data_IF_030188155815
#
_entry.id   IF_030188155815
#
_cell.length_a   1.000
_cell.length_b   1.000
_cell.length_c   1.000
_cell.angle_alpha   90.00
_cell.angle_beta   90.00
_cell.angle_gamma   90.00
#
_symmetry.space_group_name_H-M   'P 1'
#
loop_
_entity.id
_entity.type
_entity.pdbx_description
1 polymer ?
#
# COMPACT_ATOMS: atom_id res chain seq x y z
N UNK A 1 45.04 -7.00 -1.00
CA UNK A 1 44.30 -5.41 -0.53
C UNK A 1 44.24 -5.38 -2.23
N UNK A 2 42.68 -5.17 -2.49
CA UNK A 2 42.65 -4.56 -3.98
C UNK A 2 42.16 -3.78 -3.96
N UNK A 3 42.49 -2.45 -4.78
CA UNK A 3 42.44 -1.27 -4.57
C UNK A 3 41.28 -0.87 -5.37
N UNK A 4 40.26 0.37 -5.16
CA UNK A 4 39.00 0.36 -5.97
C UNK A 4 39.23 1.17 -7.36
N UNK A 5 38.09 0.63 -8.31
CA UNK A 5 38.82 0.96 -10.12
C UNK A 5 38.15 2.73 -9.64
N UNK A 6 38.53 4.08 -9.58
CA UNK A 6 37.93 5.25 -9.35
C UNK A 6 37.22 5.68 -10.30
N UNK A 7 37.27 5.04 -11.75
CA UNK A 7 36.30 6.04 -13.05
C UNK A 7 35.22 5.58 -12.79
N UNK A 8 35.01 4.44 -12.60
CA UNK A 8 33.18 4.04 -12.89
C UNK A 8 32.30 4.66 -11.70
N UNK A 9 32.48 4.93 -10.58
CA UNK A 9 32.16 5.95 -9.84
C UNK A 9 31.64 7.23 -10.36
N UNK A 10 32.79 8.43 -10.51
CA UNK A 10 33.10 9.39 -10.93
C UNK A 10 32.45 9.35 -12.54
N UNK A 11 31.99 8.62 -13.15
CA UNK A 11 31.64 8.48 -14.23
C UNK A 11 29.99 8.55 -13.88
N UNK A 12 29.46 7.18 -13.28
CA UNK A 12 28.24 7.26 -12.67
C UNK A 12 27.57 8.19 -12.29
N UNK A 13 28.53 9.32 -11.44
CA UNK A 13 28.00 10.43 -10.64
C UNK A 13 28.12 11.54 -11.54
N UNK A 14 28.86 11.84 -12.27
CA UNK A 14 29.18 12.81 -13.35
C UNK A 14 27.93 12.28 -14.55
N UNK A 15 27.52 11.19 -15.08
CA UNK A 15 26.52 11.11 -16.10
C UNK A 15 25.16 11.03 -15.39
N UNK A 16 24.80 10.90 -13.75
CA UNK A 16 23.61 11.10 -13.13
C UNK A 16 23.65 12.80 -12.96
N UNK A 17 24.51 13.97 -13.26
CA UNK A 17 24.60 14.83 -12.95
C UNK A 17 24.65 15.67 -14.34
N UNK A 18 24.89 15.21 -15.22
CA UNK A 18 24.91 15.36 -16.58
C UNK A 18 23.35 15.37 -17.13
N UNK A 19 23.17 13.76 -17.06
CA UNK A 19 21.67 13.79 -17.25
C UNK A 19 20.43 13.78 -16.19
N UNK A 20 20.69 14.05 -15.32
CA UNK A 20 19.44 14.35 -13.99
C UNK A 20 18.35 15.30 -14.93
N UNK A 21 18.72 16.12 -15.98
CA UNK A 21 17.63 17.12 -16.83
C UNK A 21 17.08 16.14 -17.71
N UNK A 22 17.43 15.21 -18.22
CA UNK A 22 16.80 13.85 -18.98
C UNK A 22 15.83 12.95 -18.07
N UNK A 23 16.49 12.63 -17.21
CA UNK A 23 15.99 11.84 -15.90
C UNK A 23 14.63 12.74 -15.80
N UNK A 24 14.57 13.85 -15.28
CA UNK A 24 13.75 14.72 -14.64
C UNK A 24 12.42 15.15 -16.01
N UNK A 25 13.15 14.96 -17.52
CA UNK A 25 12.22 15.52 -18.56
C UNK A 25 11.71 13.94 -18.93
N UNK A 26 12.44 12.70 -18.54
CA UNK A 26 11.15 11.17 -18.66
C UNK A 26 10.36 10.77 -17.65
N UNK A 27 10.71 11.78 -16.33
CA UNK A 27 9.98 11.17 -14.95
C UNK A 27 8.59 11.59 -15.79
N UNK A 28 7.49 10.73 -15.54
CA UNK A 28 6.08 11.18 -15.45
C UNK A 28 5.81 12.35 -14.21
N UNK A 29 5.15 13.48 -15.21
CA UNK A 29 4.48 14.33 -13.80
C UNK A 29 4.02 13.88 -12.90
N UNK A 30 3.62 12.52 -12.74
CA UNK A 30 2.25 12.12 -11.80
C UNK A 30 3.37 10.91 -11.21
N UNK A 31 3.29 10.42 -9.99
CA UNK A 31 3.39 9.28 -9.23
C UNK A 31 3.08 8.31 -9.95
N UNK A 32 3.36 7.05 -10.54
CA UNK A 32 2.98 6.34 -11.33
C UNK A 32 3.17 4.94 -10.71
N UNK A 33 2.40 3.65 -10.93
CA UNK A 33 2.86 2.14 -10.25
C UNK A 33 3.75 1.84 -10.35
N UNK A 34 4.85 1.47 -9.35
CA UNK A 34 6.14 0.69 -10.03
C UNK A 34 6.08 -0.77 -10.01
N UNK A 35 7.22 -1.07 -10.99
CA UNK A 35 7.40 -2.26 -11.34
C UNK A 35 7.82 -2.61 -10.25
N UNK A 36 7.70 -4.25 -9.71
CA UNK A 36 8.18 -5.21 -8.55
C UNK A 36 8.91 -6.41 -8.98
N UNK A 37 10.10 -6.66 -8.60
CA UNK A 37 10.48 -8.11 -8.62
C UNK A 37 11.08 -8.17 -9.72
N UNK A 38 11.76 -9.26 -10.37
CA UNK A 38 12.44 -9.22 -11.45
C UNK A 38 11.89 -9.45 -12.78
N UNK A 39 10.36 -10.09 -12.40
CA UNK A 39 9.16 -9.98 -13.58
C UNK A 39 9.13 -8.64 -13.85
N UNK A 40 9.37 -7.37 -13.20
CA UNK A 40 8.69 -5.95 -13.95
C UNK A 40 7.15 -6.15 -13.88
N UNK A 41 6.50 -6.43 -12.81
CA UNK A 41 5.05 -6.85 -12.51
C UNK A 41 4.63 -5.59 -11.70
N UNK A 42 3.67 -4.79 -12.28
CA UNK A 42 2.90 -3.91 -10.81
C UNK A 42 2.80 -4.77 -9.64
N UNK A 43 2.34 -4.50 -8.32
CA UNK A 43 1.18 -5.06 -7.38
C UNK A 43 -0.38 -5.61 -8.04
N UNK A 44 -0.57 -4.80 -8.87
CA UNK A 44 -1.93 -4.88 -9.20
C UNK A 44 -1.55 -5.97 -10.17
N UNK A 45 -0.37 -6.34 -11.24
CA UNK A 45 -0.43 -7.39 -12.35
C UNK A 45 -0.15 -8.92 -11.47
N UNK A 46 0.73 -8.62 -10.04
CA UNK A 46 1.02 -9.61 -9.34
C UNK A 46 -0.27 -10.29 -8.75
N UNK A 47 -1.33 -9.33 -8.47
CA UNK A 47 -2.24 -9.51 -7.83
C UNK A 47 -3.55 -10.14 -9.16
N UNK A 48 -3.64 -9.25 -9.95
CA UNK A 48 -4.99 -9.92 -11.31
C UNK A 48 -4.19 -11.15 -12.03
N UNK A 49 -5.26 -11.31 -12.16
CA UNK A 49 -5.60 -12.78 -13.70
C UNK A 49 -4.54 -11.88 -14.20
N UNK A 50 -3.73 -12.77 -15.23
CA UNK A 50 -4.04 -12.29 -16.93
C UNK A 50 -2.50 -13.13 -17.47
N UNK A 51 -2.38 -13.06 -18.91
CA UNK A 51 -1.58 -13.66 -19.56
C UNK A 51 -0.02 -13.27 -18.97
N UNK A 52 -0.09 -12.18 -18.94
CA UNK A 52 1.58 -11.63 -18.44
C UNK A 52 1.46 -11.49 -17.08
N UNK A 53 0.25 -11.62 -15.98
CA UNK A 53 -0.04 -11.13 -14.98
C UNK A 53 -0.32 -12.28 -13.86
N UNK A 54 -0.36 -12.08 -12.72
CA UNK A 54 -1.21 -12.64 -11.92
C UNK A 54 -0.26 -13.63 -11.65
N UNK A 55 0.96 -13.63 -11.20
CA UNK A 55 2.26 -14.27 -10.68
C UNK A 55 1.69 -15.36 -9.03
N UNK A 56 1.01 -14.66 -8.33
CA UNK A 56 1.32 -15.21 -7.40
C UNK A 56 -0.46 -16.38 -7.47
N UNK A 57 -1.42 -15.86 -8.27
CA UNK A 57 -2.23 -16.93 -8.48
C UNK A 57 -1.62 -18.09 -9.41
N UNK A 58 -0.71 -18.05 -9.99
CA UNK A 58 0.26 -18.92 -11.08
C UNK A 58 1.09 -20.00 -9.82
N UNK A 59 1.56 -18.82 -9.26
CA UNK A 59 2.61 -19.59 -7.83
C UNK A 59 1.71 -20.65 -6.87
N UNK A 60 0.50 -19.77 -6.62
CA UNK A 60 -0.63 -20.72 -6.07
C UNK A 60 -1.55 -21.82 -6.49
N UNK A 61 -1.59 -21.82 -7.45
CA UNK A 61 -1.98 -22.73 -8.77
C UNK A 61 -1.09 -23.73 -8.94
N UNK A 62 0.25 -23.79 -9.07
CA UNK A 62 0.98 -24.60 -9.24
C UNK A 62 1.17 -25.73 -7.93
N UNK A 63 1.35 -24.78 -6.45
CA UNK A 63 1.63 -25.40 -5.18
C UNK A 63 0.02 -26.45 -4.91
N UNK A 64 -1.48 -25.91 -5.28
CA UNK A 64 -2.04 -26.71 -5.26
C UNK A 64 -2.23 -28.01 -5.86
N UNK A 65 -1.94 -27.94 -7.01
CA UNK A 65 -1.27 -29.33 -7.94
C UNK A 65 -0.44 -30.13 -7.10
N UNK A 66 0.91 -29.47 -6.85
CA UNK A 66 2.00 -30.32 -6.10
C UNK A 66 1.30 -31.29 -5.04
N UNK A 67 0.46 -30.22 -4.12
CA UNK A 67 -0.77 -30.21 -2.66
C UNK A 67 -1.51 -31.85 -3.04
N UNK A 68 -1.81 -31.66 -4.40
CA UNK A 68 -3.04 -32.57 -4.96
C UNK A 68 -2.27 -33.88 -5.65
N UNK A 69 -1.08 -33.92 -5.78
CA UNK A 69 -0.41 -34.87 -6.25
C UNK A 69 -0.13 -36.34 -4.93
N UNK A 70 -0.19 -37.53 -4.98
CA UNK A 70 0.24 -38.49 -4.19
C UNK A 70 1.49 -38.45 -3.77
N UNK A 71 1.77 -38.38 -1.96
CA UNK A 71 3.41 -37.65 -2.01
C UNK A 71 4.27 -38.74 -2.73
N UNK A 72 3.72 -39.73 -3.07
CA UNK A 72 5.18 -41.19 -3.60
C UNK A 72 5.71 -40.59 -4.99
N UNK A 73 4.71 -39.68 -6.08
CA UNK A 73 4.72 -38.74 -7.24
C UNK A 73 4.93 -37.75 -7.12
N UNK A 74 5.21 -37.02 -5.95
CA UNK A 74 6.17 -35.60 -5.73
C UNK A 74 7.37 -35.38 -5.80
N UNK A 75 7.90 -34.42 -6.76
CA UNK A 75 9.63 -34.98 -6.54
C UNK A 75 9.67 -33.84 -5.61
N UNK A 76 11.04 -33.79 -4.81
CA UNK A 76 11.25 -32.47 -3.29
C UNK A 76 11.65 -31.59 -4.42
N UNK A 77 12.49 -31.87 -5.32
CA UNK A 77 12.83 -30.83 -6.29
C UNK A 77 11.97 -29.62 -7.05
N UNK A 78 10.38 -29.93 -7.26
CA UNK A 78 9.48 -29.33 -7.33
C UNK A 78 8.85 -28.46 -6.60
N UNK A 79 9.09 -29.45 -5.06
CA UNK A 79 8.15 -28.57 -4.11
C UNK A 79 9.13 -27.54 -3.63
N UNK A 80 10.18 -27.73 -3.72
CA UNK A 80 11.91 -26.68 -3.33
C UNK A 80 12.02 -26.15 -4.62
N UNK A 81 11.54 -25.96 -5.87
CA UNK A 81 11.48 -24.89 -6.65
C UNK A 81 10.10 -23.73 -6.70
N UNK A 82 8.96 -24.52 -5.96
CA UNK A 82 8.05 -23.81 -5.74
C UNK A 82 7.58 -22.88 -4.89
N UNK A 83 8.56 -23.24 -3.70
CA UNK A 83 8.98 -22.44 -2.19
C UNK A 83 9.92 -21.35 -3.22
N UNK A 84 10.69 -21.70 -3.27
CA UNK A 84 11.45 -20.35 -4.14
C UNK A 84 10.81 -19.66 -4.96
N UNK A 85 10.18 -19.81 -5.71
CA UNK A 85 8.93 -19.01 -6.48
C UNK A 85 8.59 -18.35 -5.47
N UNK A 86 7.81 -18.64 -4.68
CA UNK A 86 7.08 -17.83 -3.29
C UNK A 86 7.95 -16.92 -2.91
N UNK A 87 8.96 -17.41 -2.21
CA UNK A 87 10.15 -16.50 -1.93
C UNK A 87 11.00 -15.12 -2.63
N UNK A 88 10.55 -15.81 -4.10
CA UNK A 88 11.12 -14.84 -4.36
C UNK A 88 9.98 -13.33 -4.97
N UNK A 89 8.83 -13.82 -4.95
CA UNK A 89 7.83 -12.90 -4.43
C UNK A 89 7.43 -12.63 -3.76
N UNK A 90 7.73 -12.58 -2.39
CA UNK A 90 8.02 -11.95 -0.79
C UNK A 90 9.14 -11.49 -0.66
N UNK A 91 10.20 -11.38 -1.20
CA UNK A 91 11.09 -10.32 -1.30
C UNK A 91 11.09 -9.73 -2.20
N UNK A 92 10.69 -9.67 -3.16
CA UNK A 92 10.47 -8.33 -4.14
C UNK A 92 9.42 -7.59 -3.82
N UNK A 93 8.43 -7.80 -3.03
CA UNK A 93 7.48 -7.02 -2.48
C UNK A 93 8.30 -6.40 -0.81
N UNK A 94 9.12 -7.26 -0.20
CA UNK A 94 9.83 -6.89 0.91
C UNK A 94 10.58 -5.72 0.17
N UNK A 95 11.32 -5.81 -0.82
CA UNK A 95 12.30 -4.92 -1.83
C UNK A 95 11.86 -3.54 -1.97
N UNK A 96 10.11 -4.03 -2.35
CA UNK A 96 9.58 -2.41 -2.61
C UNK A 96 8.95 -1.83 -1.53
N UNK A 97 8.90 -2.25 -0.44
CA UNK A 97 8.66 -1.16 1.01
C UNK A 97 9.79 -1.06 1.70
N UNK A 98 10.73 -1.56 1.23
CA UNK A 98 11.93 -1.03 1.98
C UNK A 98 12.36 -0.04 0.98
N UNK A 99 11.94 0.23 -0.19
CA UNK A 99 12.88 1.49 -0.92
C UNK A 99 11.76 2.23 -1.17
N UNK A 100 10.85 2.23 -0.25
CA UNK A 100 9.78 3.06 -0.98
C UNK A 100 9.15 3.79 0.25
N UNK A 101 9.31 2.91 1.46
CA UNK A 101 9.08 3.20 2.97
C UNK A 101 9.92 3.68 3.80
N UNK A 102 10.31 2.63 3.85
CA UNK A 102 11.85 2.42 5.24
C UNK A 102 13.23 3.67 4.63
N UNK A 103 13.30 3.50 3.40
CA UNK A 103 14.48 4.40 2.94
C UNK A 103 13.97 5.66 2.73
N UNK A 104 12.58 5.94 2.46
CA UNK A 104 12.25 7.39 2.57
C UNK A 104 12.05 8.00 3.97
N UNK A 105 12.04 7.33 4.74
CA UNK A 105 11.80 7.30 6.39
C UNK A 105 13.20 7.92 7.31
N UNK A 106 14.10 6.58 6.55
CA UNK A 106 15.84 7.04 7.20
C UNK A 106 16.17 8.49 6.55
N UNK A 107 15.78 8.48 5.27
CA UNK A 107 16.17 9.83 4.42
C UNK A 107 15.80 10.85 4.94
N UNK A 108 14.73 10.93 5.92
CA UNK A 108 13.86 12.46 6.27
C UNK A 108 15.03 12.72 7.77
N UNK A 109 15.44 13.60 7.52
CA UNK A 109 15.78 14.67 8.97
C UNK A 109 15.06 15.00 9.98
N UNK A 110 14.35 14.68 9.40
CA UNK A 110 13.00 15.41 10.62
C UNK A 110 12.23 14.43 11.10
N UNK A 111 12.28 13.01 10.66
CA UNK A 111 12.17 11.73 11.27
C UNK A 111 12.61 10.92 12.42
N UNK A 112 12.29 11.00 13.49
CA UNK A 112 12.72 10.79 14.70
C UNK A 112 11.88 9.57 15.48
N UNK A 113 11.21 9.03 14.92
CA UNK A 113 11.04 7.58 15.37
C UNK A 113 11.60 7.11 14.95
N UNK A 114 11.09 5.30 15.29
CA UNK A 114 11.18 3.87 15.36
C UNK A 114 11.13 3.51 13.75
N UNK A 115 12.44 3.10 12.97
CA UNK A 115 12.63 2.87 11.62
C UNK A 115 11.57 1.97 11.44
N UNK A 116 10.55 1.71 10.67
CA UNK A 116 10.15 0.50 10.71
C UNK A 116 10.70 -0.56 9.65
N UNK A 117 10.84 -2.13 10.33
CA UNK A 117 11.49 -2.84 9.82
C UNK A 117 10.16 -3.70 9.00
N UNK A 118 10.47 -4.52 8.09
CA UNK A 118 9.83 -5.31 7.49
C UNK A 118 10.01 -6.56 7.91
N UNK A 119 9.52 -7.37 8.80
CA UNK A 119 9.41 -8.22 9.75
C UNK A 119 8.97 -9.78 8.84
N UNK A 120 7.97 -9.44 8.04
CA UNK A 120 7.66 -10.32 6.93
C UNK A 120 6.88 -10.41 5.96
N UNK A 121 6.53 -10.94 5.08
CA UNK A 121 5.25 -10.93 4.12
C UNK A 121 5.00 -12.35 4.00
N UNK A 122 3.05 -11.89 3.78
CA UNK A 122 2.88 -13.17 3.65
C UNK A 122 1.85 -12.86 2.47
N UNK A 123 2.10 -13.88 1.68
CA UNK A 123 1.30 -14.09 0.14
C UNK A 123 0.49 -14.75 0.66
N UNK A 124 -0.79 -14.42 -0.27
CA UNK A 124 -2.42 -15.20 -0.61
C UNK A 124 -2.53 -15.25 -1.89
N UNK A 125 -3.91 -15.75 -2.63
CA UNK A 125 -3.81 -15.45 -3.88
C UNK A 125 -4.37 -14.40 -4.53
N UNK A 126 -4.98 -13.49 -3.64
CA UNK A 126 -5.44 -12.48 -3.94
C UNK A 126 -4.68 -11.02 -3.09
N UNK A 127 -3.98 -11.27 -2.06
CA UNK A 127 -3.75 -10.25 -1.35
C UNK A 127 -1.94 -10.85 -0.88
N UNK A 128 -1.74 -9.77 -0.48
CA UNK A 128 -0.30 -9.57 0.12
C UNK A 128 -0.48 -9.09 1.36
N UNK A 129 0.20 -9.23 2.99
CA UNK A 129 0.33 -8.95 3.67
C UNK A 129 1.77 -8.47 4.28
N UNK A 130 2.27 -7.29 5.01
CA UNK A 130 3.48 -7.10 4.98
C UNK A 130 2.95 -6.34 6.75
N UNK A 131 4.19 -7.14 7.32
CA UNK A 131 4.43 -7.21 9.21
C UNK A 131 5.68 -5.91 9.00
N UNK A 132 5.08 -4.47 9.47
CA UNK A 132 6.46 -4.10 9.86
C UNK A 132 6.42 -4.02 11.60
N UNK A 133 7.48 -4.25 11.63
CA UNK A 133 8.20 -4.23 13.22
C UNK A 133 8.28 -2.99 13.70
N UNK A 134 9.04 -2.33 14.36
CA UNK A 134 9.73 -1.10 15.09
C UNK A 134 11.24 -1.50 15.09
N UNK A 135 11.52 -0.48 14.44
CA UNK A 135 13.13 -1.21 14.75
C UNK A 135 13.92 -0.38 16.14
N UNK A 136 13.92 -0.72 17.28
CA UNK A 136 14.40 -0.18 18.47
C UNK A 136 15.52 -0.34 18.41
N UNK A 137 16.76 0.82 18.75
CA UNK A 137 17.70 1.16 18.65
C UNK A 137 18.50 -0.03 19.92
N UNK A 138 19.09 -1.38 20.16
CA UNK A 138 19.49 -2.11 20.56
C UNK A 138 18.96 -1.03 22.45
N UNK A 139 17.64 -1.94 22.79
CA UNK A 139 17.63 -1.94 24.48
C UNK A 139 18.97 -3.10 24.66
N UNK A 140 19.76 -2.47 26.05
CA UNK A 140 20.74 -3.11 26.63
C UNK A 140 19.43 -4.23 27.35
N UNK A 141 20.02 -5.34 27.79
CA UNK A 141 19.49 -6.26 28.62
C UNK A 141 18.60 -5.57 29.35
N UNK A 142 16.88 -5.76 29.77
CA UNK A 142 15.87 -5.13 30.60
C UNK A 142 14.60 -4.76 29.77
N UNK A 143 14.86 -4.09 28.90
CA UNK A 143 13.28 -3.52 28.09
C UNK A 143 12.82 -4.42 27.02
N UNK A 144 12.14 -5.41 27.45
CA UNK A 144 11.10 -6.19 26.56
C UNK A 144 9.96 -6.31 26.31
N UNK A 145 9.50 -4.79 26.18
CA UNK A 145 8.39 -4.30 25.18
C UNK A 145 8.54 -3.89 24.00
N UNK A 146 8.45 -5.66 23.07
CA UNK A 146 8.42 -5.95 21.58
C UNK A 146 6.84 -5.06 21.60
N UNK A 147 7.16 -3.63 20.54
CA UNK A 147 5.86 -3.75 20.14
C UNK A 147 4.89 -4.22 18.98
N UNK A 148 3.30 -4.06 19.11
CA UNK A 148 3.07 -5.43 18.07
C UNK A 148 3.12 -4.42 16.83
N UNK A 149 3.40 -5.44 16.26
CA UNK A 149 3.55 -5.15 14.47
C UNK A 149 2.18 -4.14 13.79
N UNK A 150 2.96 -2.91 13.02
CA UNK A 150 1.59 -2.76 11.68
C UNK A 150 1.39 -4.08 10.88
N UNK A 151 0.18 -4.17 10.57
CA UNK A 151 0.19 -5.17 9.32
C UNK A 151 -0.84 -4.50 8.18
N UNK A 152 0.22 -4.11 7.19
CA UNK A 152 -0.60 -3.80 6.17
C UNK A 152 -0.73 -4.89 5.16
N UNK A 153 -2.16 -4.87 4.75
CA UNK A 153 -3.00 -5.67 3.50
C UNK A 153 -2.95 -4.98 2.51
N UNK A 154 -2.58 -5.33 0.85
CA UNK A 154 -2.89 -4.91 -0.19
C UNK A 154 -3.61 -6.26 -0.59
N UNK A 155 -4.73 -6.02 -1.62
CA UNK A 155 -5.73 -6.54 -2.07
C UNK A 155 -6.22 -6.45 -2.93
N UNK A 156 -6.63 -7.75 -4.05
CA UNK A 156 -7.43 -7.08 -5.51
C UNK A 156 -8.58 -7.97 -4.91
N UNK A 157 -9.59 -6.84 -4.84
CA UNK A 157 -11.16 -7.09 -4.75
C UNK A 157 -11.91 -6.61 -6.03
N UNK A 158 -12.25 -7.83 -6.64
CA UNK A 158 -13.10 -7.49 -7.88
C UNK A 158 -11.82 -6.60 -9.10
N UNK A 159 -10.98 -6.61 -9.02
CA UNK A 159 -9.76 -5.96 -9.87
C UNK A 159 -9.23 -4.68 -9.58
N UNK A 160 -10.11 -4.45 -8.38
CA UNK A 160 -9.88 -3.18 -7.50
C UNK A 160 -8.90 -3.25 -6.30
N UNK A 161 -7.90 -2.55 -6.55
CA UNK A 161 -6.48 -2.57 -5.50
C UNK A 161 -6.63 -2.45 -4.06
N UNK A 162 -7.45 -2.66 -3.04
CA UNK A 162 -7.13 -2.54 -1.79
C UNK A 162 -6.08 -2.13 -1.00
N UNK A 163 -6.12 -1.15 0.01
CA UNK A 163 -5.13 -1.12 0.72
C UNK A 163 -6.08 -1.50 2.22
N UNK A 164 -5.73 -1.92 3.30
CA UNK A 164 -5.91 -2.49 4.52
C UNK A 164 -4.62 -2.45 5.22
N UNK A 165 -5.06 -1.50 6.53
CA UNK A 165 -4.42 -1.70 8.19
C UNK A 165 -5.11 -2.94 8.52
N UNK A 166 -4.53 -4.19 9.02
CA UNK A 166 -5.39 -4.89 9.79
C UNK A 166 -5.12 -5.13 11.18
N UNK A 167 -3.47 -4.20 11.66
CA UNK A 167 -3.30 -3.88 12.85
C UNK A 167 -2.25 -2.63 12.42
N UNK A 168 -2.83 -1.50 13.23
CA UNK A 168 -1.72 -0.31 13.11
C UNK A 168 -0.81 -0.76 14.25
N UNK A 169 -0.89 -1.62 14.80
CA UNK A 169 0.58 -1.59 15.86
C UNK A 169 1.25 -0.62 16.26
N UNK A 170 2.47 -0.40 16.45
CA UNK A 170 3.52 0.28 16.83
C UNK A 170 3.03 2.20 16.23
N UNK A 171 2.71 1.99 14.92
CA UNK A 171 2.44 2.98 14.49
C UNK A 171 0.97 4.09 14.83
N UNK A 172 0.17 2.75 15.68
CA UNK A 172 -0.71 4.33 16.80
C UNK A 172 -0.12 4.70 17.75
N UNK A 173 1.01 4.68 18.33
CA UNK A 173 1.69 5.27 19.12
C UNK A 173 2.51 6.12 18.84
N UNK A 174 2.52 6.87 17.72
CA UNK A 174 3.69 7.47 16.88
C UNK A 174 3.27 9.04 17.69
N UNK A 175 3.72 9.87 17.75
CA UNK A 175 3.78 11.37 18.37
C UNK A 175 3.22 12.00 16.67
N UNK A 176 2.41 13.17 16.55
CA UNK A 176 1.78 13.81 16.13
C UNK A 176 2.55 14.43 14.51
N UNK A 177 3.68 14.29 14.73
CA UNK A 177 5.20 15.07 13.70
C UNK A 177 4.96 13.58 13.17
N UNK A 178 5.26 12.58 13.89
CA UNK A 178 5.94 11.35 12.82
C UNK A 178 4.71 10.95 12.14
N UNK A 179 3.51 10.91 13.08
CA UNK A 179 2.18 10.39 12.24
C UNK A 179 2.51 10.75 11.02
N UNK A 180 2.44 12.42 10.56
CA UNK A 180 2.60 13.20 9.54
C UNK A 180 4.09 12.42 8.74
N UNK A 181 4.53 12.30 9.00
CA UNK A 181 5.51 11.57 8.02
C UNK A 181 5.88 10.58 7.54
N UNK A 182 5.16 9.98 8.41
CA UNK A 182 4.89 8.34 7.74
C UNK A 182 3.41 8.49 6.93
N UNK A 183 2.25 9.00 7.64
CA UNK A 183 1.36 9.20 6.88
C UNK A 183 1.80 9.38 4.68
N UNK A 184 2.67 10.94 4.58
CA UNK A 184 3.07 11.35 3.59
C UNK A 184 4.21 9.94 3.21
N UNK A 185 4.43 9.05 3.63
CA UNK A 185 5.13 8.29 2.93
C UNK A 185 4.45 7.03 2.65
N UNK A 186 3.43 7.01 2.92
CA UNK A 186 2.48 5.92 3.05
C UNK A 186 1.54 6.13 1.80
N UNK A 187 1.40 7.77 1.46
CA UNK A 187 0.81 8.15 0.31
C UNK A 187 1.42 8.18 -1.26
N UNK A 188 2.84 7.89 -0.60
CA UNK A 188 3.88 7.47 -2.01
C UNK A 188 4.01 6.36 -1.93
N UNK A 189 3.95 5.15 -1.03
CA UNK A 189 3.80 3.88 -1.17
C UNK A 189 2.36 3.71 -1.63
N UNK A 190 1.54 4.38 -1.91
CA UNK A 190 0.25 3.42 -2.21
C UNK A 190 0.27 3.89 -3.58
N UNK A 191 0.73 5.03 -4.36
CA UNK A 191 0.58 5.31 -5.48
C UNK A 191 1.37 4.45 -6.34
N UNK A 192 2.93 4.09 -5.50
CA UNK A 192 3.40 3.36 -6.04
C UNK A 192 2.83 1.46 -6.36
N UNK A 193 1.93 1.67 -5.58
CA UNK A 193 1.29 0.01 -5.67
C UNK A 193 0.22 0.10 -6.22
N UNK A 194 -0.16 1.35 -6.57
CA UNK A 194 -1.89 1.63 -7.63
C UNK A 194 -3.08 1.12 -7.15
N UNK A 195 -2.46 1.50 -5.50
CA UNK A 195 -3.57 1.59 -4.57
C UNK A 195 -5.21 1.91 -5.28
N UNK A 196 -6.30 1.85 -5.76
CA UNK A 196 -7.46 2.52 -5.76
C UNK A 196 -8.53 2.70 -4.80
N UNK A 197 -8.33 2.27 -3.66
CA UNK A 197 -8.91 1.79 -2.34
C UNK A 197 -8.63 2.26 -1.09
N UNK A 198 -8.55 3.15 -0.51
CA UNK A 198 -8.47 2.94 0.94
C UNK A 198 -9.21 2.52 1.96
N UNK A 199 -9.11 1.30 3.09
CA UNK A 199 -10.31 0.78 3.40
C UNK A 199 -10.55 1.46 4.59
N UNK A 200 -9.79 2.17 5.52
CA UNK A 200 -9.74 3.20 6.49
C UNK A 200 -10.79 4.75 6.44
N UNK A 201 -10.72 5.23 5.10
CA UNK A 201 -11.37 6.33 5.42
C UNK A 201 -12.82 5.31 4.82
N UNK A 202 -13.01 4.96 4.11
CA UNK A 202 -14.51 4.11 3.85
C UNK A 202 -15.20 3.38 5.37
N UNK A 203 -14.31 2.54 5.81
CA UNK A 203 -14.85 2.54 7.10
C UNK A 203 -15.25 3.39 7.88
N UNK A 204 -14.76 4.45 8.13
CA UNK A 204 -15.24 5.72 8.88
C UNK A 204 -15.87 5.98 8.90
N UNK A 205 -16.55 6.36 7.63
CA UNK A 205 -17.55 6.91 6.37
C UNK A 205 -18.28 6.05 6.73
N UNK A 206 -18.36 4.68 7.05
CA UNK A 206 -19.72 3.95 7.58
C UNK A 206 -20.21 3.32 8.40
N UNK A 207 -19.68 4.14 9.30
CA UNK A 207 -19.94 3.89 11.13
C UNK A 207 -20.15 2.19 11.01
N UNK A 208 -20.17 2.31 12.33
CA UNK A 208 -20.37 0.32 12.65
C UNK A 208 -21.84 -0.36 11.73
N UNK A 209 -22.59 0.58 11.08
CA UNK A 209 -23.85 0.19 10.97
C UNK A 209 -23.43 -0.68 9.86
N UNK A 210 -22.72 -0.60 8.70
CA UNK A 210 -22.67 -1.29 7.09
C UNK A 210 -21.41 -1.83 7.48
N UNK A 211 -21.13 -2.84 6.23
CA UNK A 211 -20.15 -3.71 5.71
C UNK A 211 -20.30 -3.27 4.34
N UNK A 212 -19.24 -3.61 4.07
CA UNK A 212 -19.25 -3.45 2.51
C UNK A 212 -18.35 -4.35 2.07
N UNK A 213 -18.67 -4.13 -0.07
CA UNK A 213 -17.89 -5.63 -0.72
C UNK A 213 -17.57 -4.71 -1.77
N UNK A 214 -17.04 -4.68 -2.62
CA UNK A 214 -16.56 -4.06 -3.92
C UNK A 214 -16.76 -5.25 -5.17
N UNK A 215 -17.16 -4.93 -5.84
CA UNK A 215 -17.84 -5.54 -7.25
C UNK A 215 -16.89 -5.16 -8.56
N UNK A 216 -17.01 -5.54 -10.03
CA UNK A 216 -16.48 -4.77 -11.17
C UNK A 216 -16.61 -3.29 -11.24
N UNK A 217 -18.09 -2.95 -10.45
CA UNK A 217 -18.72 -1.94 -11.25
C UNK A 217 -18.51 -0.75 -10.17
N UNK A 218 -18.38 -0.82 -8.66
CA UNK A 218 -18.57 -0.04 -7.67
C UNK A 218 -18.52 -0.71 -6.09
N UNK A 219 -19.14 0.10 -5.27
CA UNK A 219 -19.22 -0.46 -4.21
C UNK A 219 -20.57 -0.77 -3.56
N UNK A 220 -20.89 -1.75 -2.76
CA UNK A 220 -21.69 -2.57 -2.41
C UNK A 220 -21.73 -2.15 -0.94
N UNK A 221 -22.79 -1.45 -0.37
CA UNK A 221 -23.26 -1.30 1.22
C UNK A 221 -24.30 -2.34 1.74
N UNK A 222 -23.91 -3.11 2.52
CA UNK A 222 -25.40 -3.93 3.25
C UNK A 222 -25.12 -3.57 4.94
N UNK A 223 -26.29 -3.54 5.14
CA UNK A 223 -26.87 -3.24 6.29
C UNK A 223 -26.42 -4.20 7.48
N UNK A 224 -26.06 -3.88 8.82
CA UNK A 224 -25.72 -5.36 9.63
C UNK A 224 -26.82 -5.52 10.08
N UNK A 225 -27.96 -4.79 10.42
CA UNK A 225 -29.44 -5.22 10.69
C UNK A 225 -29.88 -6.14 10.00
N UNK A 226 -29.99 -5.97 9.15
CA UNK A 226 -30.67 -6.43 7.49
C UNK A 226 -29.86 -6.66 6.63
N UNK A 227 -29.17 -7.84 5.94
CA UNK A 227 -28.42 -7.97 5.30
C UNK A 227 -28.67 -8.33 3.69
N UNK A 228 -30.03 -8.20 3.46
CA UNK A 228 -31.03 -8.06 2.19
C UNK A 228 -30.85 -7.14 2.01
N UNK A 229 -31.11 -5.57 2.59
CA UNK A 229 -30.76 -4.49 2.70
C UNK A 229 -29.70 -4.12 1.98
N UNK A 230 -29.36 -3.87 0.86
CA UNK A 230 -28.28 -3.44 0.22
C UNK A 230 -28.28 -2.04 -0.49
N UNK A 231 -27.62 -1.36 -0.72
CA UNK A 231 -27.50 -0.11 -1.54
C UNK A 231 -26.15 -0.38 -2.68
N UNK A 232 -26.18 -0.03 -3.49
CA UNK A 232 -25.16 0.19 -4.56
C UNK A 232 -24.43 1.66 -4.80
N UNK A 233 -23.74 1.41 -4.87
CA UNK A 233 -22.50 2.70 -5.54
C UNK A 233 -21.70 2.69 -6.94
N UNK A 234 -22.26 3.52 -7.99
CA UNK A 234 -21.09 3.31 -8.94
C UNK A 234 -19.86 3.75 -8.83
N UNK A 235 -18.82 3.06 -9.49
CA UNK A 235 -17.76 4.01 -9.81
C UNK A 235 -18.01 5.26 -10.62
N UNK A 236 -17.55 6.32 -9.92
CA UNK A 236 -17.49 7.34 -10.84
C UNK A 236 -16.22 8.53 -10.57
N UNK A 237 -15.59 8.96 -11.24
CA UNK A 237 -14.15 9.99 -11.45
C UNK A 237 -14.91 11.41 -10.71
N UNK A 238 -15.97 11.90 -10.64
CA UNK A 238 -16.29 12.92 -9.17
C UNK A 238 -17.52 13.24 -9.30
N UNK A 239 -17.25 14.48 -8.03
CA UNK A 239 -18.90 14.52 -7.66
C UNK A 239 -19.20 13.65 -6.39
N UNK A 240 -20.76 13.73 -6.24
CA UNK A 240 -21.71 13.40 -5.17
C UNK A 240 -21.78 11.95 -5.38
N UNK A 241 -21.49 10.64 -4.92
CA UNK A 241 -21.72 9.79 -5.49
C UNK A 241 -22.92 9.00 -4.79
N UNK A 242 -24.31 8.75 -4.63
CA UNK A 242 -25.67 8.95 -4.19
C UNK A 242 -25.87 7.03 -4.07
N UNK A 243 -26.38 6.22 -3.81
CA UNK A 243 -26.88 5.06 -4.08
C UNK A 243 -28.26 4.77 -5.26
N UNK A 244 -27.84 4.31 -6.33
CA UNK A 244 -28.62 3.83 -7.42
C UNK A 244 -29.68 2.95 -7.44
N UNK A 245 -29.49 1.71 -6.31
CA UNK A 245 -31.08 0.92 -5.95
C UNK A 245 -31.80 1.49 -5.20
N UNK A 246 -31.61 2.10 -4.36
CA UNK A 246 -32.85 2.95 -3.04
C UNK A 246 -32.66 4.30 -3.09
N UNK A 247 -33.84 4.55 -2.32
CA UNK A 247 -33.50 6.04 -1.76
C UNK A 247 -32.54 6.60 -0.91
N UNK A 248 -31.85 7.91 -1.25
CA UNK A 248 -30.44 8.34 -0.63
C UNK A 248 -30.80 8.46 0.72
N UNK A 249 -32.10 8.89 1.27
CA UNK A 249 -32.87 9.32 2.37
C UNK A 249 -32.05 8.33 3.23
N UNK A 250 -32.01 7.24 3.39
CA UNK A 250 -31.49 6.26 4.20
C UNK A 250 -30.15 5.66 4.24
N UNK A 251 -29.82 5.91 3.42
CA UNK A 251 -28.39 5.50 3.15
C UNK A 251 -27.22 6.73 2.63
N UNK A 252 -25.65 6.63 3.23
CA UNK A 252 -24.89 7.73 3.32
C UNK A 252 -24.62 8.01 1.70
N UNK A 253 -24.31 9.18 1.48
CA UNK A 253 -23.73 9.61 0.08
C UNK A 253 -22.25 9.94 0.45
N UNK A 254 -21.56 10.06 -0.18
CA UNK A 254 -19.80 10.45 -0.13
C UNK A 254 -20.08 11.52 -1.47
N UNK A 255 -18.46 11.76 -1.40
CA UNK A 255 -17.81 12.77 -2.41
C UNK A 255 -16.81 11.07 -2.69
N UNK A 256 -16.68 11.01 -4.72
CA UNK A 256 -15.99 10.42 -5.06
C UNK A 256 -14.58 9.85 -4.08
N UNK A 257 -13.94 11.28 -4.07
CA UNK A 257 -12.32 11.69 -3.76
C UNK A 257 -12.30 11.06 -2.45
N UNK A 258 -13.83 10.76 -1.66
CA UNK A 258 -13.70 9.98 -0.32
C UNK A 258 -13.62 8.20 -0.63
N UNK A 259 -13.88 7.65 -1.34
CA UNK A 259 -13.96 6.29 -1.68
C UNK A 259 -12.37 6.06 -2.59
N UNK A 260 -12.60 6.24 -3.28
CA UNK A 260 -11.66 6.27 -5.12
C UNK A 260 -10.00 7.47 -4.46
N UNK A 261 -9.45 6.75 -4.04
CA UNK A 261 -8.09 7.01 -3.70
C UNK A 261 -7.10 7.14 -5.26
N UNK A 262 -6.99 6.40 -6.23
CA UNK A 262 -6.45 6.90 -7.38
C UNK A 262 -7.43 7.91 -8.00
N UNK A 263 -8.80 8.47 -7.80
CA UNK A 263 -8.80 9.77 -8.28
C UNK A 263 -7.41 10.88 -7.70
N UNK A 264 -6.86 10.60 -6.73
CA UNK A 264 -6.07 11.55 -6.33
C UNK A 264 -4.75 11.21 -7.25
N UNK A 265 -4.18 12.52 -8.23
CA UNK A 265 -3.26 12.90 -8.97
C UNK A 265 -2.14 13.20 -7.83
N UNK A 266 -1.19 12.91 -7.59
CA UNK A 266 -0.25 13.50 -6.93
C UNK A 266 0.98 13.99 -7.93
N UNK A 267 1.47 14.88 -8.11
CA UNK A 267 2.60 14.90 -9.22
C UNK A 267 3.67 14.69 -8.02
N UNK A 268 5.35 14.35 -8.77
CA UNK A 268 6.45 14.11 -8.01
C UNK A 268 6.63 15.45 -7.44
N UNK A 269 6.37 16.81 -8.04
CA UNK A 269 7.10 17.90 -7.11
C UNK A 269 5.96 18.24 -5.64
N UNK A 270 4.84 17.66 -5.75
CA UNK A 270 3.99 18.36 -4.57
C UNK A 270 4.27 16.97 -3.72
N UNK A 271 4.65 15.60 -4.06
CA UNK A 271 5.26 14.55 -3.34
C UNK A 271 6.40 15.11 -2.59
N UNK A 272 7.69 15.44 -3.10
CA UNK A 272 8.97 15.79 -3.01
C UNK A 272 8.73 17.10 -1.83
N UNK A 273 7.64 18.29 -2.34
CA UNK A 273 7.51 19.25 -1.84
C UNK A 273 6.79 19.11 0.08
N UNK A 274 6.33 17.89 0.18
CA UNK A 274 5.86 17.52 1.23
C UNK A 274 6.73 16.84 2.34
N UNK A 275 8.15 16.56 1.92
CA UNK A 275 9.18 15.89 2.86
C UNK A 275 10.30 17.43 3.32
N UNK A 276 9.87 18.47 2.88
CA UNK A 276 10.39 19.76 3.26
C UNK A 276 9.41 20.18 4.28
N UNK A 277 8.34 20.19 4.25
CA UNK A 277 7.25 21.03 5.11
C UNK A 277 5.61 20.03 4.96
N UNK A 278 5.58 18.86 5.84
CA UNK A 278 4.33 18.52 6.50
C UNK A 278 2.94 19.37 5.90
N UNK A 279 3.62 20.66 7.08
CA UNK A 279 2.66 21.17 7.13
C UNK A 279 2.08 22.40 6.16
N UNK A 280 2.81 22.63 4.96
CA UNK A 280 2.70 23.35 3.24
C UNK A 280 1.93 22.07 2.69
N UNK A 281 1.66 20.74 3.24
CA UNK A 281 0.67 20.01 1.90
C UNK A 281 -0.65 20.57 1.76
N UNK A 282 -0.83 21.06 0.24
CA UNK A 282 -1.92 20.94 0.01
C UNK A 282 -2.96 20.65 1.08
N UNK A 283 -4.42 21.89 1.70
CA UNK A 283 -5.23 21.10 1.73
C UNK A 283 -6.02 19.67 1.73
N UNK A 284 -5.95 19.75 0.17
CA UNK A 284 -6.29 18.26 0.07
C UNK A 284 -5.42 17.07 0.40
N UNK A 285 -4.38 16.93 0.36
CA UNK A 285 -3.53 15.87 1.34
C UNK A 285 -3.75 16.19 2.67
N UNK A 286 -3.48 17.26 3.03
CA UNK A 286 -4.34 17.26 4.57
C UNK A 286 -5.11 16.85 5.38
N UNK A 287 -6.30 16.29 4.29
CA UNK A 287 -7.27 15.94 4.99
C UNK A 287 -7.77 14.47 4.65
N UNK A 288 -6.59 14.20 3.20
CA UNK A 288 -6.52 12.63 3.70
C UNK A 288 -5.48 11.90 4.46
N UNK A 289 -4.22 12.67 4.67
CA UNK A 289 -3.85 12.48 6.17
C UNK A 289 -4.39 11.85 7.07
N UNK A 290 -5.20 12.64 7.65
CA UNK A 290 -6.18 12.63 8.54
C UNK A 290 -6.51 11.26 8.50
N UNK A 291 -7.08 10.78 7.79
CA UNK A 291 -7.92 9.30 7.50
C UNK A 291 -6.84 8.41 7.22
N UNK A 292 -5.56 8.40 6.98
CA UNK A 292 -4.80 7.13 6.93
C UNK A 292 -3.95 6.32 7.74
N UNK A 293 -3.72 6.85 9.27
CA UNK A 293 -3.61 6.60 10.32
C UNK A 293 -4.43 7.11 11.37
N UNK A 294 -4.66 6.03 12.51
CA UNK A 294 -5.65 6.39 13.69
C UNK A 294 -5.01 7.67 14.29
N UNK A 295 -5.97 8.34 14.89
CA UNK A 295 -5.03 9.82 15.62
C UNK A 295 -5.83 10.90 15.37
N UNK A 296 -6.54 11.28 14.50
CA UNK A 296 -7.38 12.63 14.03
C UNK A 296 -8.81 11.84 14.39
N UNK A 297 -9.82 12.73 15.30
CA UNK A 297 -11.20 12.75 15.33
C UNK A 297 -11.46 13.36 13.90
N UNK A 298 -11.80 12.81 12.65
CA UNK A 298 -12.20 13.59 11.52
C UNK A 298 -13.06 14.23 11.60
N UNK A 299 -12.86 15.64 11.83
CA UNK A 299 -13.83 16.78 11.28
C UNK A 299 -14.65 16.41 10.72
N UNK A 300 -16.28 16.33 10.90
CA UNK A 300 -16.98 16.02 9.88
C UNK A 300 -16.73 17.27 8.84
N UNK A 301 -17.06 16.83 7.63
CA UNK A 301 -16.67 17.76 6.07
C UNK A 301 -17.78 18.85 7.03
N UNK A 302 -17.32 20.63 6.87
CA UNK A 302 -18.30 21.75 6.93
C UNK A 302 -19.28 21.46 5.91
N UNK A 303 -20.72 21.77 6.15
CA UNK A 303 -21.72 21.95 5.72
C UNK A 303 -21.99 23.26 4.79
#
# INVERSE_FOLDING_TARGET
MIWAIPGVFGFLAWELKENWKLYRANRSCTLKPLRIGHHGETVRQLLRPGVHSGTLRKVYRQGRRLYGTPFSSCSPGQLARWQRQRQQVSEAVLRFVERNLVFALERCSRWHGPLPEVEDVFLSVTAVEIHLAARTPQAGEGANHSLAPAVLRLSCQAGWIVAEWRQFGWLANLPPNAQRIVQHALLGLYQWAGVDILAEPLRHALHSQYFWQLDWYGLRLYRRDDPQQQAYYPWQESGQIVPQNCSPAYWPSFHAEAIWFNLYSFSWELWQAGWHDPNLAPPELVALYERLLPGHPLRAPMD
#
